data_IF_221258158776
#
_entry.id   IF_221258158776
#
_cell.length_a   1.000
_cell.length_b   1.000
_cell.length_c   1.000
_cell.angle_alpha   90.00
_cell.angle_beta   90.00
_cell.angle_gamma   90.00
#
_symmetry.space_group_name_H-M   'P 1'
#
loop_
_entity.id
_entity.type
_entity.pdbx_description
1 polymer ?
#
# COMPACT_ATOMS: atom_id res chain seq x y z
N UNK A 1 -5.85 17.37 -12.19
CA UNK A 1 -6.45 15.84 -11.66
C UNK A 1 -7.61 16.35 -11.48
N UNK A 2 -9.29 16.10 -12.45
CA UNK A 2 -10.17 16.06 -11.97
C UNK A 2 -10.30 15.41 -10.63
N UNK A 3 -11.24 15.99 -10.02
CA UNK A 3 -11.51 15.51 -8.34
C UNK A 3 -12.34 14.34 -8.58
N UNK A 4 -12.96 13.78 -9.74
CA UNK A 4 -14.03 12.85 -9.49
C UNK A 4 -13.58 11.68 -10.48
N UNK A 5 -13.78 10.76 -10.75
CA UNK A 5 -13.62 9.56 -11.67
C UNK A 5 -12.76 8.33 -11.34
N UNK A 6 -12.57 7.59 -11.65
CA UNK A 6 -11.90 6.23 -11.27
C UNK A 6 -10.18 6.37 -10.66
N UNK A 7 -9.52 7.46 -11.30
CA UNK A 7 -8.51 7.80 -10.55
C UNK A 7 -8.17 8.30 -9.42
N UNK A 8 -9.37 9.65 -9.16
CA UNK A 8 -9.44 9.76 -7.90
C UNK A 8 -10.39 9.09 -6.61
N UNK A 9 -11.03 7.97 -7.27
CA UNK A 9 -11.52 6.46 -6.55
C UNK A 9 -10.23 6.06 -5.87
N UNK A 10 -9.35 5.37 -6.96
CA UNK A 10 -8.70 4.74 -6.27
C UNK A 10 -7.04 5.27 -5.34
N UNK A 11 -7.18 6.45 -5.86
CA UNK A 11 -6.22 7.50 -5.07
C UNK A 11 -6.79 7.59 -3.37
N UNK A 12 -7.93 7.79 -3.23
CA UNK A 12 -8.81 7.74 -2.17
C UNK A 12 -8.61 6.78 -0.82
N UNK A 13 -8.87 5.89 -2.10
CA UNK A 13 -9.16 4.29 -1.34
C UNK A 13 -7.31 4.37 -0.45
N UNK A 14 -6.62 4.20 -1.99
CA UNK A 14 -5.34 3.93 -1.03
C UNK A 14 -4.71 4.70 0.47
N UNK A 15 -5.10 6.04 0.16
CA UNK A 15 -4.88 7.03 1.44
C UNK A 15 -5.68 6.43 2.52
N UNK A 16 -6.86 6.12 2.46
CA UNK A 16 -7.73 5.27 3.58
C UNK A 16 -7.42 3.96 4.15
N UNK A 17 -7.08 2.79 2.70
CA UNK A 17 -6.41 2.26 3.32
C UNK A 17 -4.93 2.10 4.37
N UNK A 18 -4.15 3.25 3.61
CA UNK A 18 -2.63 3.09 4.76
C UNK A 18 -2.83 3.87 5.57
N UNK A 19 -3.90 5.12 6.13
CA UNK A 19 -4.70 5.88 7.08
C UNK A 19 -5.23 4.55 8.59
N UNK A 20 -5.49 3.29 7.75
CA UNK A 20 -6.03 2.50 8.78
C UNK A 20 -5.53 1.34 9.08
N UNK A 21 -4.05 0.96 8.65
CA UNK A 21 -3.24 0.18 8.64
C UNK A 21 -3.01 -0.68 10.02
N UNK A 22 -3.20 -1.61 10.14
CA UNK A 22 -2.98 -2.12 11.86
C UNK A 22 -1.41 -2.10 12.16
N UNK A 23 -0.44 -2.06 11.55
CA UNK A 23 0.95 -1.95 11.47
C UNK A 23 1.46 -0.55 11.67
N UNK A 24 0.52 0.53 11.88
CA UNK A 24 1.05 1.96 12.18
C UNK A 24 0.70 2.27 13.54
N UNK A 25 1.47 2.51 14.50
CA UNK A 25 0.87 3.03 15.69
C UNK A 25 0.17 4.56 15.56
N UNK A 26 1.22 5.37 14.53
CA UNK A 26 0.78 6.73 14.35
C UNK A 26 0.63 6.81 12.85
N UNK A 27 -0.19 8.06 12.42
CA UNK A 27 -0.44 8.60 10.99
C UNK A 27 -0.44 9.97 10.97
N UNK A 28 0.52 10.56 10.22
CA UNK A 28 0.37 12.06 9.91
C UNK A 28 -0.11 12.04 8.52
N UNK A 29 -1.37 12.85 8.00
CA UNK A 29 -1.81 12.84 6.44
C UNK A 29 -1.46 14.03 6.95
N UNK A 30 -0.04 14.65 5.91
CA UNK A 30 0.17 16.11 5.71
C UNK A 30 0.15 16.52 4.25
N UNK A 31 -1.18 17.49 4.22
CA UNK A 31 -1.35 17.99 2.82
C UNK A 31 -0.58 18.99 2.60
N UNK A 32 -0.41 20.12 1.34
CA UNK A 32 0.23 21.62 0.38
C UNK A 32 -1.14 22.01 1.51
N UNK A 33 -2.45 22.10 1.05
CA UNK A 33 -3.26 23.01 1.20
C UNK A 33 -3.98 23.71 0.10
N UNK A 34 -3.80 23.56 -0.92
CA UNK A 34 -3.73 23.69 -2.41
C UNK A 34 -4.42 22.56 -3.41
N UNK A 35 -3.45 21.25 -3.02
CA UNK A 35 -4.07 20.05 -4.11
C UNK A 35 -5.43 19.96 -3.64
N UNK A 36 -5.46 18.98 -5.00
CA UNK A 36 -6.83 18.56 -4.78
C UNK A 36 -7.39 17.63 -4.10
N UNK A 37 -6.45 17.04 -3.63
CA UNK A 37 -7.05 15.70 -2.71
C UNK A 37 -7.05 16.25 -1.36
N UNK A 38 -7.35 17.51 -1.04
CA UNK A 38 -7.73 18.16 0.23
C UNK A 38 -7.61 16.80 1.19
N UNK A 39 -7.25 17.61 2.57
CA UNK A 39 -7.61 17.02 4.12
C UNK A 39 -8.38 16.91 4.39
N UNK A 40 -9.53 18.17 3.82
CA UNK A 40 -10.92 17.95 4.30
C UNK A 40 -12.30 17.06 3.64
N UNK A 41 -11.56 16.28 2.59
CA UNK A 41 -11.84 15.11 2.13
C UNK A 41 -11.94 13.48 3.02
N UNK A 42 -10.73 13.77 3.39
CA UNK A 42 -10.27 12.40 4.92
C UNK A 42 -10.39 12.65 6.08
N UNK A 43 -10.88 14.08 6.74
CA UNK A 43 -10.64 14.19 7.96
C UNK A 43 -12.61 13.45 8.48
N UNK A 44 -13.24 13.43 7.88
CA UNK A 44 -14.78 12.91 7.66
C UNK A 44 -15.02 11.49 8.58
N UNK A 45 -14.09 10.80 8.96
CA UNK A 45 -14.09 9.35 10.09
C UNK A 45 -13.47 10.08 11.35
N UNK A 46 -13.80 10.59 12.20
CA UNK A 46 -13.31 11.59 13.55
C UNK A 46 -12.72 10.37 14.57
N UNK A 47 -13.09 9.75 14.15
CA UNK A 47 -12.93 8.12 15.51
C UNK A 47 -11.79 7.32 15.72
N UNK A 48 -10.41 7.84 14.80
CA UNK A 48 -9.10 7.29 15.53
C UNK A 48 -8.02 7.64 15.84
N UNK A 49 -7.83 8.17 16.96
CA UNK A 49 -7.15 8.93 17.81
C UNK A 49 -5.63 8.99 17.17
N UNK A 50 -5.33 7.65 16.31
CA UNK A 50 -3.97 7.84 15.88
C UNK A 50 -3.89 8.26 14.78
N UNK A 51 -4.74 9.26 13.71
CA UNK A 51 -4.15 9.92 12.75
C UNK A 51 -4.82 11.35 13.12
N UNK A 52 -3.30 12.15 12.18
CA UNK A 52 -3.21 13.59 12.41
C UNK A 52 -3.46 14.00 11.21
N UNK A 53 -4.03 15.52 10.83
CA UNK A 53 -4.22 16.04 9.79
C UNK A 53 -3.51 17.36 9.81
N UNK A 54 -2.71 17.55 8.92
CA UNK A 54 -1.97 19.33 9.27
C UNK A 54 -1.70 19.57 7.22
N UNK A 55 -1.98 20.76 7.14
CA UNK A 55 -1.57 21.43 5.93
C UNK A 55 0.06 22.64 6.10
N UNK A 56 0.57 21.90 5.32
CA UNK A 56 1.68 23.24 5.23
C UNK A 56 1.58 24.30 5.38
N UNK A 57 0.42 25.14 4.28
CA UNK A 57 0.16 26.37 4.50
C UNK A 57 -0.54 26.76 5.58
N UNK A 58 -1.49 26.09 6.23
CA UNK A 58 -1.33 26.66 7.02
C UNK A 58 -0.47 26.43 8.35
N UNK A 59 0.12 25.83 8.36
CA UNK A 59 1.23 25.74 9.66
C UNK A 59 2.72 26.65 9.04
N UNK A 60 2.44 27.38 7.96
CA UNK A 60 3.58 28.55 8.29
C UNK A 60 4.62 28.19 7.03
N UNK A 61 4.74 26.79 6.40
CA UNK A 61 5.44 26.59 5.29
C UNK A 61 6.02 25.17 5.99
N UNK A 62 6.91 24.67 4.71
CA UNK A 62 7.39 23.44 5.15
C UNK A 62 8.49 23.24 6.30
N UNK A 63 9.15 24.73 6.83
CA UNK A 63 10.14 24.28 7.65
C UNK A 63 9.27 24.28 9.24
N UNK A 64 8.65 25.05 9.62
CA UNK A 64 7.23 25.05 10.14
C UNK A 64 6.71 23.63 10.85
N UNK A 65 6.02 22.98 9.44
CA UNK A 65 5.09 21.51 9.70
C UNK A 65 6.74 20.13 9.94
N UNK A 66 7.54 20.61 9.71
CA UNK A 66 8.89 19.54 9.62
C UNK A 66 9.24 19.92 11.46
N UNK A 67 9.27 20.58 11.87
CA UNK A 67 9.96 20.76 13.36
C UNK A 67 8.46 20.40 13.95
N UNK A 68 7.37 20.87 13.88
CA UNK A 68 6.34 20.55 14.32
C UNK A 68 5.86 18.73 14.78
N UNK A 69 5.73 18.13 13.36
CA UNK A 69 5.28 16.76 13.22
C UNK A 69 6.87 16.16 13.58
N UNK A 70 7.90 16.74 13.79
CA UNK A 70 9.27 16.14 14.29
C UNK A 70 9.37 15.98 15.61
N UNK A 71 8.96 17.09 16.84
CA UNK A 71 8.51 17.29 18.12
C UNK A 71 6.93 16.50 17.91
N UNK A 72 6.42 16.20 17.79
CA UNK A 72 5.43 15.20 17.61
C UNK A 72 5.32 14.11 17.98
N UNK A 73 6.50 13.43 16.85
CA UNK A 73 6.82 12.34 17.01
C UNK A 73 7.31 11.75 18.21
N UNK A 74 9.19 12.39 18.18
CA UNK A 74 9.31 12.49 19.14
C UNK A 74 9.04 12.51 20.71
N UNK A 75 7.66 13.26 20.22
CA UNK A 75 7.27 12.68 22.25
C UNK A 75 6.06 11.89 21.87
N UNK A 76 6.01 11.48 21.11
CA UNK A 76 4.54 10.16 21.03
C UNK A 76 5.50 8.83 20.78
N UNK A 77 6.92 8.79 19.97
CA UNK A 77 8.25 7.66 20.11
C UNK A 77 7.74 6.34 21.21
N UNK A 78 8.39 6.83 22.21
CA UNK A 78 8.39 6.01 23.60
C UNK A 78 6.93 5.39 23.75
N UNK A 79 5.31 5.87 23.65
CA UNK A 79 4.36 5.27 23.72
C UNK A 79 4.02 4.20 22.18
N UNK A 80 4.20 4.81 21.47
CA UNK A 80 4.78 3.64 20.12
C UNK A 80 5.46 2.84 20.04
N UNK A 81 6.47 3.11 20.95
CA UNK A 81 7.30 2.03 20.64
C UNK A 81 6.89 0.78 22.13
N UNK A 82 6.21 0.94 22.76
CA UNK A 82 5.83 0.37 24.24
C UNK A 82 4.22 -0.62 23.71
N UNK A 83 4.23 -0.23 22.48
CA UNK A 83 2.81 -1.12 21.60
C UNK A 83 3.67 -2.82 21.38
N UNK A 84 3.09 -4.07 22.18
CA UNK A 84 3.29 -4.97 22.24
C UNK A 84 2.75 -5.54 21.25
N UNK A 85 3.46 -6.69 19.99
CA UNK A 85 3.03 -7.49 19.32
C UNK A 85 2.06 -8.57 19.89
N UNK A 86 1.10 -8.74 18.91
CA UNK A 86 0.44 -10.00 19.27
C UNK A 86 0.51 -11.36 18.05
N UNK A 87 0.86 -12.20 18.64
CA UNK A 87 1.02 -13.06 17.34
C UNK A 87 -0.31 -13.75 16.81
N UNK A 88 -0.46 -13.75 15.89
CA UNK A 88 -1.14 -14.44 14.43
C UNK A 88 -0.73 -15.31 13.98
N UNK A 89 -1.78 -16.35 13.29
CA UNK A 89 -1.71 -17.20 12.06
C UNK A 89 -1.17 -17.02 11.04
N UNK A 90 -0.07 -17.82 10.47
CA UNK A 90 0.31 -17.11 8.68
C UNK A 90 -0.52 -17.14 8.20
N UNK A 91 -2.14 -17.80 8.26
CA UNK A 91 -3.05 -17.50 7.11
C UNK A 91 -3.67 -16.12 7.14
N UNK A 92 -3.43 -15.06 8.38
CA UNK A 92 -4.14 -13.85 8.30
C UNK A 92 -2.58 -13.34 7.52
N UNK A 93 -1.66 -13.27 7.00
CA UNK A 93 -0.51 -12.73 6.31
C UNK A 93 -0.52 -12.66 4.92
N UNK A 94 -1.11 -11.41 4.44
CA UNK A 94 -0.73 -11.24 2.85
C UNK A 94 0.44 -10.35 2.58
N UNK A 95 1.23 -10.63 1.51
CA UNK A 95 2.12 -10.24 1.31
C UNK A 95 2.05 -9.74 -0.20
N UNK A 96 2.22 -8.64 -0.34
CA UNK A 96 2.25 -7.76 -1.86
C UNK A 96 4.22 -8.35 -2.55
N UNK A 97 4.07 -8.47 -3.36
CA UNK A 97 5.39 -8.84 -4.45
C UNK A 97 5.58 -7.98 -5.43
N UNK A 98 6.41 -7.01 -5.64
CA UNK A 98 6.90 -5.89 -6.00
C UNK A 98 8.48 -5.78 -6.68
N UNK A 99 8.84 -6.15 -7.53
CA UNK A 99 9.92 -5.35 -8.38
C UNK A 99 10.69 -4.32 -8.41
N UNK A 100 12.40 -4.22 -7.57
CA UNK A 100 12.60 -3.21 -7.52
C UNK A 100 13.54 -2.18 -8.17
N UNK A 101 14.50 -3.56 -8.50
CA UNK A 101 15.53 -2.93 -9.28
C UNK A 101 15.35 -3.31 -10.80
N UNK A 102 15.17 -4.32 -11.59
CA UNK A 102 14.65 -4.93 -12.52
C UNK A 102 16.02 -5.21 -13.62
N UNK A 103 16.56 -6.20 -13.00
CA UNK A 103 18.11 -6.53 -13.29
C UNK A 103 18.12 -8.21 -13.73
N UNK A 104 19.02 -8.15 -14.82
CA UNK A 104 18.65 -9.76 -15.54
C UNK A 104 19.34 -10.70 -14.25
N UNK A 105 20.29 -10.42 -13.76
CA UNK A 105 20.65 -11.42 -12.31
C UNK A 105 19.53 -11.53 -11.17
N UNK A 106 18.31 -10.87 -10.94
CA UNK A 106 16.78 -10.84 -10.23
C UNK A 106 16.69 -12.16 -10.58
N UNK A 107 16.03 -12.24 -11.92
CA UNK A 107 15.60 -13.37 -12.34
C UNK A 107 16.34 -15.00 -12.41
N UNK A 108 17.23 -14.57 -12.12
CA UNK A 108 18.31 -16.26 -11.22
C UNK A 108 18.28 -16.16 -10.14
N UNK A 109 18.55 -15.17 -8.90
CA UNK A 109 18.47 -15.67 -7.78
C UNK A 109 17.19 -15.06 -7.31
N UNK A 110 17.16 -13.81 -7.01
CA UNK A 110 15.77 -13.15 -6.20
C UNK A 110 14.49 -13.64 -6.03
N UNK A 111 14.19 -13.27 -7.65
CA UNK A 111 12.86 -14.15 -8.17
C UNK A 111 12.36 -15.15 -8.03
N UNK A 112 12.98 -16.42 -8.08
CA UNK A 112 12.79 -18.04 -7.81
C UNK A 112 12.81 -17.75 -5.84
N UNK A 113 14.26 -17.10 -5.35
CA UNK A 113 13.94 -17.14 -3.76
C UNK A 113 12.32 -16.78 -3.45
N UNK A 114 12.24 -15.42 -3.68
CA UNK A 114 10.76 -14.71 -3.61
C UNK A 114 9.70 -15.54 -3.81
N UNK A 115 9.47 -16.87 -4.73
CA UNK A 115 8.45 -17.30 -5.30
C UNK A 115 8.54 -18.27 -4.24
N UNK A 116 9.59 -19.10 -4.03
CA UNK A 116 9.58 -20.51 -2.79
C UNK A 116 9.36 -19.70 -1.85
N UNK A 117 9.50 -18.10 -1.28
CA UNK A 117 8.66 -18.01 0.14
C UNK A 117 7.84 -17.63 -0.03
N UNK A 118 7.40 -17.29 -1.28
CA UNK A 118 5.63 -17.18 -1.70
C UNK A 118 4.85 -18.19 -1.41
N UNK A 119 5.59 -19.37 -2.05
CA UNK A 119 4.49 -21.04 -1.85
C UNK A 119 4.75 -21.03 -0.64
N UNK A 120 5.58 -21.00 0.34
CA UNK A 120 5.27 -21.76 2.04
C UNK A 120 4.14 -20.68 2.55
N UNK A 121 4.42 -19.35 2.20
CA UNK A 121 3.28 -18.50 2.86
C UNK A 121 1.91 -19.13 2.53
N UNK A 122 1.83 -19.30 0.98
CA UNK A 122 0.54 -20.01 0.45
C UNK A 122 0.15 -21.20 1.14
N UNK A 123 0.97 -22.55 1.40
CA UNK A 123 0.97 -23.44 1.93
C UNK A 123 0.56 -23.48 3.32
N UNK A 124 1.00 -22.12 3.95
CA UNK A 124 0.73 -22.01 5.49
C UNK A 124 -1.14 -20.95 5.65
N UNK A 125 -1.47 -21.16 4.36
CA UNK A 125 -2.93 -20.55 4.15
C UNK A 125 -2.90 -18.79 3.78
N UNK A 126 -1.92 -18.07 3.87
CA UNK A 126 -1.44 -16.74 3.96
C UNK A 126 -1.64 -16.62 2.10
N UNK A 127 -1.46 -15.12 1.86
CA UNK A 127 -1.61 -15.11 0.26
C UNK A 127 -0.67 -13.91 -0.06
N UNK A 128 -0.75 -14.27 -1.08
CA UNK A 128 1.00 -13.82 -2.23
C UNK A 128 0.06 -12.55 -2.78
N UNK A 129 0.44 -11.37 -3.22
CA UNK A 129 -0.35 -10.49 -4.38
C UNK A 129 0.81 -10.29 -5.37
N UNK A 130 0.42 -10.38 -6.35
CA UNK A 130 1.74 -9.74 -7.75
C UNK A 130 1.12 -8.55 -7.96
N UNK A 131 2.19 -7.46 -7.59
CA UNK A 131 1.71 -6.22 -7.96
C UNK A 131 2.12 -5.80 -9.57
N UNK A 132 2.07 -4.77 -10.23
CA UNK A 132 2.70 -4.64 -11.40
C UNK A 132 2.31 -5.77 -13.09
N UNK A 133 1.00 -5.75 -12.87
CA UNK A 133 0.34 -6.53 -14.03
C UNK A 133 1.00 -6.10 -15.59
N UNK A 134 1.24 -5.01 -15.23
CA UNK A 134 2.73 -4.89 -16.89
C UNK A 134 3.54 -5.60 -17.03
N UNK A 135 4.39 -6.32 -15.86
CA UNK A 135 5.39 -6.80 -15.74
C UNK A 135 4.88 -8.34 -16.14
N UNK A 136 3.72 -9.06 -16.22
CA UNK A 136 3.62 -9.95 -16.47
C UNK A 136 3.06 -10.29 -18.07
N UNK A 137 3.38 -8.99 -18.97
CA UNK A 137 2.98 -9.42 -20.43
C UNK A 137 4.20 -9.76 -21.18
N UNK A 138 3.56 -10.75 -21.92
CA UNK A 138 3.89 -12.18 -22.77
C UNK A 138 3.87 -13.28 -21.82
N UNK A 139 3.97 -13.00 -20.29
CA UNK A 139 4.06 -14.53 -19.69
C UNK A 139 2.35 -15.02 -19.31
N UNK A 140 1.55 -13.94 -19.74
CA UNK A 140 0.04 -14.19 -18.76
C UNK A 140 -0.48 -15.48 -18.87
N UNK A 141 -0.22 -16.30 -19.98
CA UNK A 141 -0.11 -17.79 -20.23
C UNK A 141 0.32 -18.76 -18.73
N UNK A 142 1.13 -18.56 -17.93
CA UNK A 142 1.68 -19.26 -16.93
C UNK A 142 0.83 -18.68 -15.63
N UNK A 143 -0.17 -17.68 -15.70
CA UNK A 143 -1.18 -17.22 -14.65
C UNK A 143 -2.59 -18.34 -15.30
N UNK A 144 -2.88 -18.02 -16.32
CA UNK A 144 -3.72 -18.46 -16.70
C UNK A 144 -3.92 -20.21 -16.57
N UNK A 145 -2.84 -20.67 -16.38
CA UNK A 145 -2.86 -22.04 -15.91
C UNK A 145 -2.80 -22.38 -14.46
N UNK A 146 -2.31 -21.34 -13.82
CA UNK A 146 -2.70 -21.54 -12.67
C UNK A 146 -4.16 -20.96 -11.66
N UNK A 147 -5.14 -20.60 -12.81
CA UNK A 147 -6.10 -19.60 -12.52
C UNK A 147 -7.01 -20.62 -12.18
N UNK A 148 -8.03 -20.76 -10.80
CA UNK A 148 -8.83 -21.86 -9.88
C UNK A 148 -10.14 -21.66 -10.67
N UNK A 149 -10.24 -20.67 -11.64
CA UNK A 149 -11.62 -20.75 -12.42
C UNK A 149 -11.14 -18.95 -13.51
N UNK A 150 -12.29 -19.83 -15.46
CA UNK A 150 -11.91 -18.61 -15.99
C UNK A 150 -12.55 -17.29 -15.65
N UNK A 151 -13.32 -16.70 -14.91
CA UNK A 151 -13.67 -15.32 -14.49
C UNK A 151 -12.46 -14.80 -14.38
N UNK A 152 -11.35 -15.40 -13.50
CA UNK A 152 -10.04 -14.91 -13.15
C UNK A 152 -9.42 -14.49 -14.41
N UNK A 153 -8.96 -15.33 -15.55
CA UNK A 153 -8.69 -15.03 -16.57
C UNK A 153 -8.83 -14.25 -17.33
N UNK A 154 -10.07 -13.91 -17.52
CA UNK A 154 -10.70 -13.00 -18.19
C UNK A 154 -11.01 -12.01 -17.32
N UNK A 155 -10.50 -11.74 -15.97
CA UNK A 155 -9.77 -10.08 -15.68
C UNK A 155 -8.54 -10.08 -16.07
N UNK A 156 -7.86 -10.62 -16.09
CA UNK A 156 -6.44 -10.36 -15.94
C UNK A 156 -6.09 -9.85 -17.67
N UNK A 157 -6.91 -10.70 -18.73
CA UNK A 157 -6.60 -10.24 -19.74
C UNK A 157 -7.47 -9.09 -20.00
N UNK A 158 -8.21 -8.86 -19.59
CA UNK A 158 -8.63 -7.08 -19.45
C UNK A 158 -7.37 -5.87 -18.98
N UNK A 159 -7.22 -7.00 -17.67
CA UNK A 159 -5.97 -5.40 -17.24
C UNK A 159 -4.60 -5.39 -18.50
N UNK A 160 -4.71 -6.21 -18.95
CA UNK A 160 -3.22 -6.62 -19.96
C UNK A 160 -3.34 -5.59 -21.01
N UNK A 161 -5.28 -6.15 -21.45
CA UNK A 161 -5.98 -5.42 -23.01
C UNK A 161 -6.28 -3.69 -22.47
N UNK A 162 -6.57 -3.79 -20.71
CA UNK A 162 -6.31 -1.75 -20.89
C UNK A 162 -5.17 -0.93 -20.60
N UNK A 163 -3.88 -1.95 -20.46
CA UNK A 163 -2.58 -1.36 -20.44
C UNK A 163 -2.09 -1.13 -21.75
N UNK A 164 -2.14 -2.23 -22.84
CA UNK A 164 -2.18 -1.56 -24.02
C UNK A 164 -2.76 -0.81 -24.93
#
# INVERSE_FOLDING_TARGET
MNNTGYGMNTFNRTIEGFKVHPNFGKVYVIGLGCECAQISLYNQSQSNKNIEYLNIQDEGGTKEIINKVSEKIFNELEIINDIKRTPIPVSELNVALQCGGSDSYSGITANPALGIASDIIINHGGSSILSETTEIYGAEHLLYERSVNKINIEKIKKQIEWWK
#
